data_IF_756341796400
#
_entry.id   IF_756341796400
#
_cell.length_a   1.000
_cell.length_b   1.000
_cell.length_c   1.000
_cell.angle_alpha   90.00
_cell.angle_beta   90.00
_cell.angle_gamma   90.00
#
_symmetry.space_group_name_H-M   'P 1'
#
loop_
_entity.id
_entity.type
_entity.pdbx_description
1 polymer ?
#
# COMPACT_ATOMS: atom_id res chain seq x y z
N UNK A 1 6.79 -30.24 -10.95
CA UNK A 1 6.94 -29.17 -9.76
C UNK A 1 5.43 -28.39 -9.95
N UNK A 2 4.18 -27.78 -8.64
CA UNK A 2 3.80 -27.45 -9.06
C UNK A 2 3.79 -25.88 -8.89
N UNK A 3 3.14 -25.65 -9.32
CA UNK A 3 3.24 -23.52 -9.51
C UNK A 3 3.01 -23.45 -8.10
N UNK A 4 2.31 -23.65 -7.41
CA UNK A 4 2.61 -23.38 -5.30
C UNK A 4 3.87 -23.75 -5.27
N UNK A 5 4.41 -24.34 -5.60
CA UNK A 5 6.23 -24.65 -5.12
C UNK A 5 7.34 -23.92 -5.54
N UNK A 6 6.82 -23.39 -7.13
CA UNK A 6 7.16 -22.32 -8.32
C UNK A 6 7.14 -20.57 -7.09
N UNK A 7 6.34 -20.83 -6.72
CA UNK A 7 5.38 -19.42 -6.06
C UNK A 7 6.65 -19.40 -4.53
N UNK A 8 6.18 -19.99 -4.29
CA UNK A 8 6.88 -20.33 -2.95
C UNK A 8 8.54 -19.93 -2.55
N UNK A 9 9.02 -20.90 -3.85
CA UNK A 9 10.92 -20.55 -4.13
C UNK A 9 11.03 -19.08 -4.63
N UNK A 10 10.10 -18.36 -5.48
CA UNK A 10 10.27 -17.04 -5.58
C UNK A 10 10.27 -16.26 -4.29
N UNK A 11 9.24 -16.38 -3.75
CA UNK A 11 9.50 -15.63 -2.47
C UNK A 11 10.41 -15.71 -1.30
N UNK A 12 10.99 -16.83 -1.63
CA UNK A 12 12.12 -17.29 -0.34
C UNK A 12 13.71 -16.39 -1.07
N UNK A 13 13.38 -16.30 -2.36
CA UNK A 13 14.37 -16.15 -3.09
C UNK A 13 14.20 -14.39 -3.04
N UNK A 14 13.26 -13.96 -3.17
CA UNK A 14 13.08 -12.13 -2.90
C UNK A 14 13.12 -11.74 -1.48
N UNK A 15 13.14 -12.85 -0.78
CA UNK A 15 13.16 -12.61 0.46
C UNK A 15 14.21 -12.54 1.24
N UNK A 16 15.40 -13.30 0.33
CA UNK A 16 16.26 -13.08 0.68
C UNK A 16 17.42 -12.10 -0.03
N UNK A 17 17.37 -11.50 -0.77
CA UNK A 17 17.52 -10.42 -1.72
C UNK A 17 17.31 -8.88 -1.07
N UNK A 18 15.93 -8.63 -0.98
CA UNK A 18 15.52 -7.90 0.23
C UNK A 18 15.65 -7.45 1.13
N UNK A 19 16.87 -8.26 2.09
CA UNK A 19 17.23 -8.14 3.49
C UNK A 19 17.79 -6.74 3.83
N UNK A 20 16.72 -6.33 4.77
CA UNK A 20 17.44 -4.64 4.48
C UNK A 20 19.22 -4.95 5.92
N UNK A 21 19.97 -4.31 5.56
CA UNK A 21 20.78 -3.54 5.94
C UNK A 21 20.10 -2.58 7.49
N UNK A 22 20.79 -2.91 8.71
CA UNK A 22 21.34 -1.76 9.73
C UNK A 22 20.20 -0.43 9.31
N UNK A 23 21.16 0.17 8.76
CA UNK A 23 20.75 1.57 7.91
C UNK A 23 19.15 1.59 7.24
N UNK A 24 19.20 0.50 6.20
CA UNK A 24 17.98 0.63 5.79
C UNK A 24 16.76 0.19 7.01
N UNK A 25 17.19 -0.64 7.85
CA UNK A 25 15.69 -0.69 9.08
C UNK A 25 15.87 0.88 10.14
N UNK A 26 16.68 1.68 10.15
CA UNK A 26 16.80 2.33 10.94
C UNK A 26 16.03 3.30 10.23
N UNK A 27 16.18 3.90 9.07
CA UNK A 27 15.30 4.49 7.84
C UNK A 27 14.05 4.31 7.70
N UNK A 28 13.38 2.88 7.46
CA UNK A 28 12.33 2.69 7.68
C UNK A 28 11.59 2.96 9.18
N UNK A 29 12.05 2.79 10.23
CA UNK A 29 11.87 2.94 11.28
C UNK A 29 11.42 4.62 11.40
N UNK A 30 12.33 5.32 11.02
CA UNK A 30 12.51 6.78 10.74
C UNK A 30 11.18 7.34 10.62
N UNK A 31 11.09 6.73 9.02
CA UNK A 31 10.47 7.26 7.97
C UNK A 31 8.67 6.75 8.90
N UNK A 32 8.59 5.79 9.42
CA UNK A 32 7.40 5.07 10.09
C UNK A 32 7.07 6.19 11.35
N UNK A 33 8.04 6.69 11.28
CA UNK A 33 7.54 7.34 12.95
C UNK A 33 7.24 8.83 12.54
N UNK A 34 7.95 9.43 11.50
CA UNK A 34 7.87 10.68 11.23
C UNK A 34 6.51 10.54 9.71
N UNK A 35 6.03 9.85 9.29
CA UNK A 35 4.82 9.80 8.00
C UNK A 35 3.66 9.41 9.28
N UNK A 36 3.81 8.18 9.86
CA UNK A 36 2.52 7.45 10.51
C UNK A 36 1.52 8.31 11.46
N UNK A 37 0.40 8.42 11.27
CA UNK A 37 0.07 8.91 12.90
C UNK A 37 0.02 7.48 13.68
N UNK A 38 0.23 8.04 14.72
CA UNK A 38 -0.20 6.99 16.14
C UNK A 38 -1.29 5.63 15.61
N UNK A 39 -2.49 6.26 14.87
CA UNK A 39 -3.56 5.22 14.24
C UNK A 39 -3.19 4.31 13.42
N UNK A 40 -2.25 5.15 12.42
CA UNK A 40 -1.61 3.84 11.38
C UNK A 40 -0.63 3.61 11.70
N UNK A 41 -0.08 3.40 12.92
CA UNK A 41 0.70 2.64 13.42
C UNK A 41 0.32 1.62 14.14
N UNK A 42 -0.97 2.07 14.62
CA UNK A 42 -2.35 0.92 15.66
C UNK A 42 -2.67 -0.17 14.57
N UNK A 43 -3.11 0.33 13.55
CA UNK A 43 -3.77 -0.32 12.19
C UNK A 43 -2.47 -1.44 11.70
N UNK A 44 -1.42 -1.12 11.76
CA UNK A 44 -0.36 -2.31 10.76
C UNK A 44 0.15 -2.96 12.20
N UNK A 45 -0.25 -2.64 13.14
CA UNK A 45 0.46 -3.80 14.27
C UNK A 45 -0.95 -4.42 14.50
N UNK A 46 -2.05 -4.10 14.12
CA UNK A 46 -3.17 -5.30 14.05
C UNK A 46 -3.28 -6.61 13.61
N UNK A 47 -2.11 -6.90 12.64
CA UNK A 47 -2.00 -7.72 12.06
C UNK A 47 -3.27 -8.20 11.06
N UNK A 48 -3.65 -7.59 10.44
CA UNK A 48 -4.79 -7.47 9.17
C UNK A 48 -5.26 -6.01 9.03
N UNK A 49 -4.95 -5.77 7.83
CA UNK A 49 -5.27 -4.45 7.15
C UNK A 49 -5.53 -4.47 5.93
N UNK A 50 -5.82 -3.57 4.82
CA UNK A 50 -6.07 -3.49 3.36
C UNK A 50 -4.90 -2.38 2.96
N UNK A 51 -4.13 -2.80 1.72
CA UNK A 51 -3.58 -2.13 1.09
C UNK A 51 -4.06 -2.06 -0.38
N UNK A 52 -4.10 -0.56 -0.87
CA UNK A 52 -4.00 -0.76 -1.98
C UNK A 52 -2.78 -0.15 -2.80
N UNK A 53 -2.37 -0.48 -3.63
CA UNK A 53 -1.10 -0.32 -4.98
C UNK A 53 -1.70 -0.02 -6.29
N UNK A 54 -1.80 1.21 -6.82
CA UNK A 54 -2.10 1.39 -8.16
C UNK A 54 -0.95 2.21 -8.98
N UNK A 55 -0.63 1.29 -9.37
CA UNK A 55 0.66 1.87 -10.98
C UNK A 55 -0.14 2.52 -11.74
N UNK A 56 0.27 3.61 -11.90
CA UNK A 56 -0.05 4.54 -13.23
C UNK A 56 1.15 4.99 -14.45
N UNK A 57 1.04 6.07 -14.69
CA UNK A 57 2.16 6.42 -15.74
C UNK A 57 2.90 5.49 -17.01
N UNK A 58 3.96 5.34 -16.95
CA UNK A 58 4.57 4.70 -18.08
C UNK A 58 3.97 3.00 -18.56
N UNK A 59 3.74 2.09 -17.51
CA UNK A 59 3.13 0.91 -17.26
C UNK A 59 1.36 1.22 -17.68
N UNK A 60 0.64 2.46 -16.92
CA UNK A 60 -0.74 2.53 -17.88
C UNK A 60 -0.87 2.57 -19.20
N UNK A 61 -0.04 3.10 -20.42
CA UNK A 61 0.15 3.02 -21.32
C UNK A 61 0.36 1.60 -22.06
N UNK A 62 0.59 0.42 -21.33
CA UNK A 62 1.08 -1.58 -21.45
C UNK A 62 -0.05 -2.18 -21.40
N UNK A 63 -1.32 -1.53 -20.68
CA UNK A 63 -2.94 -2.08 -20.22
C UNK A 63 -4.00 -0.93 -20.12
N UNK A 64 -4.25 -0.37 -20.82
CA UNK A 64 -5.39 0.64 -20.69
C UNK A 64 -6.76 0.68 -19.52
N UNK A 65 -6.93 -0.41 -19.46
CA UNK A 65 -8.77 -0.94 -19.10
C UNK A 65 -8.98 -0.88 -17.54
N UNK A 66 -7.62 -1.57 -16.87
CA UNK A 66 -7.45 -1.62 -15.74
C UNK A 66 -6.98 -0.41 -14.75
N UNK A 67 -5.77 0.06 -15.88
CA UNK A 67 -5.19 1.55 -15.03
C UNK A 67 -5.30 2.63 -15.10
N UNK A 68 -6.94 3.73 -15.70
CA UNK A 68 -7.59 4.32 -15.71
C UNK A 68 -8.49 4.59 -14.59
N UNK A 69 -9.27 3.94 -14.41
CA UNK A 69 -10.35 4.29 -12.95
C UNK A 69 -10.00 3.76 -11.58
N UNK A 70 -9.96 4.19 -10.64
CA UNK A 70 -9.71 4.19 -9.20
C UNK A 70 -10.86 3.58 -8.75
N UNK A 71 -12.13 3.52 -8.83
CA UNK A 71 -13.08 3.02 -8.45
C UNK A 71 -13.22 1.52 -8.26
N UNK A 72 -13.03 0.50 -9.11
CA UNK A 72 -13.62 -0.86 -8.46
C UNK A 72 -12.34 -1.25 -7.25
N UNK A 73 -10.78 -0.60 -7.62
CA UNK A 73 -9.91 -0.57 -5.94
C UNK A 73 -10.29 -0.28 -4.81
N UNK A 74 -11.55 0.62 -4.97
CA UNK A 74 -11.83 1.44 -3.46
C UNK A 74 -12.80 0.13 -3.32
N UNK A 75 -13.73 0.36 -4.23
CA UNK A 75 -14.94 -1.16 -4.07
C UNK A 75 -14.50 -2.51 -3.63
N UNK A 76 -13.55 -2.89 -4.08
CA UNK A 76 -12.91 -4.13 -3.59
C UNK A 76 -11.97 -4.04 -2.33
N UNK A 77 -11.21 -2.96 -1.98
CA UNK A 77 -10.44 -2.34 -0.67
C UNK A 77 -12.17 -2.15 0.80
N UNK A 78 -13.35 -1.25 0.31
CA UNK A 78 -14.31 -1.25 0.92
C UNK A 78 -15.15 -2.68 1.40
N UNK A 79 -14.68 -3.40 0.31
CA UNK A 79 -15.60 -4.88 0.84
C UNK A 79 -14.56 -5.65 1.45
N UNK A 80 -13.39 -5.78 1.24
CA UNK A 80 -12.83 -6.34 2.44
C UNK A 80 -12.79 -6.01 3.63
N UNK A 81 -12.84 -4.76 4.30
CA UNK A 81 -13.05 -4.05 5.34
C UNK A 81 -14.13 -4.57 5.79
N UNK A 82 -15.22 -4.35 5.01
CA UNK A 82 -16.67 -4.51 5.56
C UNK A 82 -16.98 -6.09 5.67
N UNK A 83 -16.42 -7.00 4.94
CA UNK A 83 -16.80 -8.48 5.26
C UNK A 83 -15.99 -9.25 6.59
N UNK A 84 -15.15 -8.49 7.21
CA UNK A 84 -14.69 -9.07 8.07
C UNK A 84 -14.20 -7.78 9.30
N UNK A 85 -16.02 -7.14 10.10
CA UNK A 85 -15.85 -6.23 11.00
C UNK A 85 -15.13 -6.82 11.96
N UNK A 86 -14.28 -5.77 12.99
CA UNK A 86 -13.37 -6.01 13.79
C UNK A 86 -12.16 -6.77 13.81
N UNK A 87 -11.79 -8.03 12.53
CA UNK A 87 -10.82 -8.73 12.29
C UNK A 87 -10.07 -8.30 11.51
N UNK A 88 -10.25 -7.18 10.20
CA UNK A 88 -9.52 -5.95 9.71
C UNK A 88 -9.57 -4.76 10.33
N UNK A 89 -8.43 -4.09 10.27
CA UNK A 89 -8.49 -2.29 10.90
C UNK A 89 -9.01 -1.92 10.00
N UNK A 90 -9.96 -0.94 9.84
CA UNK A 90 -11.18 -0.16 8.96
C UNK A 90 -9.80 1.44 8.53
N UNK A 91 -8.53 0.85 7.37
CA UNK A 91 -8.31 1.92 7.47
C UNK A 91 -7.92 1.20 5.57
N UNK A 92 -7.34 2.21 5.03
CA UNK A 92 -7.05 1.46 3.56
C UNK A 92 -5.31 2.23 3.65
N UNK A 93 -4.20 1.28 3.10
CA UNK A 93 -2.93 1.95 3.30
C UNK A 93 -2.98 1.91 1.21
N UNK A 94 -2.50 3.12 0.93
CA UNK A 94 -2.43 3.44 -0.10
C UNK A 94 -0.85 3.53 -0.77
N UNK A 95 -0.70 3.49 -2.01
CA UNK A 95 0.67 3.58 -2.82
C UNK A 95 0.36 4.13 -4.23
N UNK A 96 0.55 5.08 -4.47
CA UNK A 96 0.43 4.90 -5.74
C UNK A 96 1.43 6.44 -6.61
N UNK A 97 1.82 6.70 -7.53
CA UNK A 97 2.89 7.51 -7.81
C UNK A 97 1.67 8.71 -8.46
N UNK A 98 0.49 8.77 -8.69
CA UNK A 98 -0.66 9.62 -9.53
C UNK A 98 -1.18 10.49 -8.60
N UNK A 99 -1.13 11.42 -8.13
CA UNK A 99 -2.14 12.32 -7.49
C UNK A 99 -3.23 12.50 -7.37
N UNK A 100 -3.91 12.16 -8.71
CA UNK A 100 -5.51 12.30 -8.62
C UNK A 100 -5.76 11.03 -8.09
N UNK A 101 -5.33 10.12 -8.10
CA UNK A 101 -5.41 8.44 -7.29
C UNK A 101 -6.12 8.81 -6.00
N UNK A 102 -4.72 9.63 -5.32
CA UNK A 102 -4.54 9.96 -3.87
C UNK A 102 -5.44 11.06 -3.72
N UNK A 103 -5.68 11.51 -4.66
CA UNK A 103 -7.01 12.81 -4.26
C UNK A 103 -8.94 11.90 -4.01
N UNK A 104 -8.56 11.42 -5.18
CA UNK A 104 -9.63 10.25 -5.04
C UNK A 104 -10.26 9.28 -3.93
N UNK A 105 -9.15 8.80 -3.90
CA UNK A 105 -8.98 8.16 -2.26
C UNK A 105 -9.78 8.42 -1.10
N UNK A 106 -9.05 9.46 -1.55
CA UNK A 106 -8.88 10.75 0.35
C UNK A 106 -10.59 10.92 0.44
N UNK A 107 -10.89 11.01 -0.78
CA UNK A 107 -12.50 12.02 -1.12
C UNK A 107 -13.29 11.00 -1.30
N UNK A 108 -13.46 10.01 -1.53
CA UNK A 108 -14.61 8.81 -2.18
C UNK A 108 -14.61 8.01 -0.85
N UNK A 109 -13.37 7.66 0.02
CA UNK A 109 -13.20 7.05 1.12
C UNK A 109 -14.06 6.83 2.18
N UNK A 110 -15.18 5.84 2.82
CA UNK A 110 -15.57 5.98 4.18
C UNK A 110 -14.92 5.87 5.12
N UNK A 111 -13.81 5.57 4.91
CA UNK A 111 -12.45 4.97 6.29
C UNK A 111 -11.42 6.05 5.75
N UNK A 112 -10.90 6.07 6.69
CA UNK A 112 -9.11 6.95 6.58
C UNK A 112 -8.64 5.99 5.79
N UNK A 113 -8.18 6.80 4.75
CA UNK A 113 -6.76 6.60 3.74
C UNK A 113 -5.59 7.05 4.21
N UNK A 114 -4.67 6.03 4.47
CA UNK A 114 -3.25 6.57 4.36
C UNK A 114 -2.50 6.64 3.27
N UNK A 115 -1.93 7.40 2.91
CA UNK A 115 -1.31 7.74 1.51
C UNK A 115 -0.27 8.71 1.58
N UNK A 116 0.91 7.63 0.94
CA UNK A 116 1.94 8.61 0.67
C UNK A 116 2.26 9.38 -0.45
N UNK A 117 2.37 10.62 -1.09
CA UNK A 117 3.08 11.02 -1.96
C UNK A 117 5.12 10.07 -2.50
N UNK A 118 5.11 9.24 -2.96
CA UNK A 118 6.27 8.53 -3.03
C UNK A 118 7.32 9.77 -3.76
N UNK A 119 6.96 10.72 -4.19
CA UNK A 119 7.28 12.06 -4.76
C UNK A 119 7.44 13.71 -3.81
N UNK A 120 7.38 13.29 -2.52
CA UNK A 120 7.11 14.09 -1.68
C UNK A 120 8.42 13.69 -0.81
N UNK A 121 9.43 13.35 -0.98
CA UNK A 121 10.77 13.55 0.17
C UNK A 121 10.68 15.14 0.31
N UNK A 122 10.73 15.60 1.51
CA UNK A 122 11.05 16.92 1.55
C UNK A 122 12.42 16.94 1.58
N UNK A 123 12.86 18.03 0.64
CA UNK A 123 14.02 18.99 0.28
C UNK A 123 14.77 18.55 1.82
N UNK A 124 16.05 18.17 1.68
CA UNK A 124 16.66 18.47 3.64
C UNK A 124 16.97 20.20 3.17
N UNK A 125 16.21 20.14 4.62
CA UNK A 125 16.45 21.46 5.39
C UNK A 125 17.24 21.03 6.27
#
# INVERSE_FOLDING_TARGET
MTAACLAAARCQASAYIVRPNRRTLAAIEHARNLTLSMADRHALSSGSWVSVYMRRGDKAKERPLMLTDPQPFLDLATRMLNSHPGQVSPRIFLATEDVDVHRYFITQSVVPVYSTNVTRFPANT
#
